data_IF_797323439179
#
_entry.id   IF_797323439179
#
_cell.length_a   1.000
_cell.length_b   1.000
_cell.length_c   1.000
_cell.angle_alpha   90.00
_cell.angle_beta   90.00
_cell.angle_gamma   90.00
#
_symmetry.space_group_name_H-M   'P 1'
#
loop_
_entity.id
_entity.type
_entity.pdbx_description
1 polymer ?
#
# COMPACT_ATOMS: atom_id res chain seq x y z
N UNK A 1 27.37 -0.44 -2.63
CA UNK A 1 26.39 -0.50 -2.44
C UNK A 1 26.30 0.99 -0.94
N UNK A 2 25.22 1.55 -1.41
CA UNK A 2 24.86 2.71 -0.08
C UNK A 2 23.74 1.94 0.81
N UNK A 3 23.56 2.47 1.77
CA UNK A 3 22.19 2.69 2.89
C UNK A 3 21.01 2.56 1.51
N UNK A 4 20.60 3.65 0.80
CA UNK A 4 19.43 3.20 -0.41
C UNK A 4 19.30 2.41 -0.66
N UNK A 5 20.50 1.32 -1.26
CA UNK A 5 20.26 0.21 -2.29
C UNK A 5 20.19 -0.72 -1.23
N UNK A 6 20.46 -1.07 0.18
CA UNK A 6 20.14 -2.07 1.19
C UNK A 6 18.59 -1.85 0.98
N UNK A 7 18.01 -0.48 1.68
CA UNK A 7 16.77 -0.60 1.68
C UNK A 7 15.65 -0.61 0.66
N UNK A 8 15.90 -0.47 -0.36
CA UNK A 8 15.14 -1.02 -1.85
C UNK A 8 14.92 -2.16 -1.80
N UNK A 9 16.23 -2.82 -1.61
CA UNK A 9 16.33 -4.67 -1.82
C UNK A 9 15.87 -5.09 -0.04
N UNK A 10 15.44 -4.39 0.93
CA UNK A 10 15.02 -4.97 2.02
C UNK A 10 13.51 -4.71 2.12
N UNK A 11 12.98 -3.45 1.35
CA UNK A 11 11.49 -3.36 0.98
C UNK A 11 10.86 -4.03 0.29
N UNK A 12 11.84 -4.64 -1.03
CA UNK A 12 11.10 -5.69 -2.36
C UNK A 12 11.32 -6.89 -1.51
N UNK A 13 12.43 -7.45 -1.10
CA UNK A 13 12.43 -8.70 -0.37
C UNK A 13 11.23 -9.03 0.63
N UNK A 14 11.06 -8.27 1.77
CA UNK A 14 10.04 -8.27 2.41
C UNK A 14 8.92 -8.29 2.05
N UNK A 15 8.55 -7.45 0.96
CA UNK A 15 7.06 -7.42 0.18
C UNK A 15 6.74 -9.13 -0.39
N UNK A 16 7.84 -9.54 -1.22
CA UNK A 16 7.87 -11.07 -1.69
C UNK A 16 7.58 -12.06 -0.52
N UNK A 17 8.48 -11.87 0.19
CA UNK A 17 8.51 -12.54 1.54
C UNK A 17 7.45 -12.96 2.47
N UNK A 18 6.52 -11.69 2.40
CA UNK A 18 5.41 -11.65 2.93
C UNK A 18 3.91 -12.49 2.03
N UNK A 19 4.07 -12.28 1.26
CA UNK A 19 3.11 -12.10 0.05
C UNK A 19 3.12 -13.67 -0.20
N UNK A 20 4.34 -14.64 -0.61
CA UNK A 20 4.86 -15.65 -0.46
C UNK A 20 4.23 -16.57 1.08
N UNK A 21 4.46 -15.49 2.29
CA UNK A 21 3.80 -16.40 3.21
C UNK A 21 1.99 -16.64 3.43
N UNK A 22 1.77 -15.44 2.42
CA UNK A 22 0.22 -14.97 2.72
C UNK A 22 -0.57 -15.70 1.64
N UNK A 23 -0.29 -16.10 0.49
CA UNK A 23 -0.68 -15.69 -0.79
C UNK A 23 -1.07 -15.02 -1.45
N UNK A 24 -1.63 -14.94 -2.83
CA UNK A 24 -2.07 -13.90 -3.40
C UNK A 24 -3.36 -13.33 -3.23
N UNK A 25 -3.84 -15.06 -3.10
CA UNK A 25 -5.96 -14.72 -2.28
C UNK A 25 -6.14 -13.90 -2.02
N UNK A 26 -5.11 -14.03 -0.34
CA UNK A 26 -4.70 -12.71 0.88
C UNK A 26 -4.61 -11.50 0.37
N UNK A 27 -4.02 -11.39 -0.36
CA UNK A 27 -2.94 -10.05 -0.17
C UNK A 27 -4.27 -9.30 -1.61
N UNK A 28 -4.78 -10.00 -2.24
CA UNK A 28 -6.27 -9.35 -3.33
C UNK A 28 -7.04 -8.68 -2.95
N UNK A 29 -7.71 -10.19 -2.02
CA UNK A 29 -8.69 -9.42 -1.09
C UNK A 29 -8.05 -8.88 0.23
N UNK A 30 -7.04 -8.13 0.75
CA UNK A 30 -6.68 -7.05 1.41
C UNK A 30 -6.45 -5.91 0.79
N UNK A 31 -5.95 -6.08 -0.42
CA UNK A 31 -6.49 -4.58 -1.15
C UNK A 31 -8.17 -4.35 -1.68
N UNK A 32 -8.77 -5.06 -1.88
CA UNK A 32 -10.08 -4.75 -2.44
C UNK A 32 -10.86 -4.86 -0.77
N UNK A 33 -10.14 -5.49 0.64
CA UNK A 33 -10.97 -4.83 1.71
C UNK A 33 -11.17 -3.56 2.19
N UNK A 34 -9.57 -2.94 1.86
CA UNK A 34 -9.02 -1.25 2.51
C UNK A 34 -10.41 -0.48 1.25
N UNK A 35 -10.61 -0.64 -0.35
CA UNK A 35 -11.32 -0.21 -1.25
C UNK A 35 -12.44 -0.06 -0.58
N UNK A 36 -12.87 -1.39 -0.17
CA UNK A 36 -14.75 -1.58 0.08
C UNK A 36 -14.65 -0.79 1.77
N UNK A 37 -13.59 -1.34 2.54
CA UNK A 37 -14.00 -0.50 3.96
C UNK A 37 -14.08 0.96 3.51
N UNK A 38 -13.24 1.58 3.09
CA UNK A 38 -13.31 3.05 3.24
C UNK A 38 -14.52 3.36 2.27
N UNK A 39 -15.42 2.65 0.98
CA UNK A 39 -16.74 3.24 0.51
C UNK A 39 -17.62 2.95 1.39
N UNK A 40 -17.86 1.87 1.88
CA UNK A 40 -18.65 1.90 3.13
C UNK A 40 -18.63 3.09 4.42
N UNK A 41 -17.44 3.00 4.54
CA UNK A 41 -17.28 4.06 6.05
C UNK A 41 -17.73 5.56 5.39
N UNK A 42 -17.68 5.95 3.50
CA UNK A 42 -17.96 6.96 3.71
C UNK A 42 -19.26 7.16 3.18
N UNK A 43 -19.92 6.18 2.66
CA UNK A 43 -21.79 5.97 2.55
C UNK A 43 -22.62 6.03 3.97
N UNK A 44 -22.36 5.23 4.48
CA UNK A 44 -22.80 4.79 5.79
C UNK A 44 -22.18 5.56 7.05
N UNK A 45 -20.78 6.12 7.45
CA UNK A 45 -20.59 6.73 8.59
C UNK A 45 -20.70 7.64 8.98
N UNK A 46 -21.83 8.73 8.35
CA UNK A 46 -22.79 9.82 8.66
C UNK A 46 -24.04 8.99 9.39
N UNK A 47 -24.40 7.95 8.66
CA UNK A 47 -25.50 7.21 9.57
C UNK A 47 -25.53 6.68 11.09
N UNK A 48 -24.04 6.08 11.22
CA UNK A 48 -24.07 5.65 11.95
C UNK A 48 -23.37 6.72 12.93
N UNK A 49 -22.89 7.64 12.87
CA UNK A 49 -22.63 8.89 13.45
C UNK A 49 -23.82 9.59 14.57
N UNK A 50 -24.76 9.49 13.62
CA UNK A 50 -26.72 9.75 14.37
C UNK A 50 -26.50 9.04 15.31
N UNK A 51 -26.09 7.80 15.38
CA UNK A 51 -26.93 6.77 16.49
C UNK A 51 -25.54 6.89 17.65
N UNK A 52 -24.42 7.26 17.48
CA UNK A 52 -23.64 7.55 18.53
C UNK A 52 -23.78 8.19 19.57
N UNK A 53 -23.67 8.08 21.14
CA UNK A 53 -23.96 8.95 22.34
C UNK A 53 -23.65 10.75 21.88
N UNK A 54 -24.28 11.44 22.50
CA UNK A 54 -24.16 12.56 22.31
C UNK A 54 -23.47 13.46 22.91
N UNK A 55 -22.67 12.61 23.94
CA UNK A 55 -21.63 12.71 24.71
C UNK A 55 -20.18 13.34 24.03
N UNK A 56 -19.74 12.75 22.89
CA UNK A 56 -18.97 13.21 21.88
C UNK A 56 -19.22 14.75 21.22
N UNK A 57 -18.05 15.82 21.44
CA UNK A 57 -18.77 16.86 21.40
C UNK A 57 -18.09 17.31 20.24
N UNK A 58 -19.20 17.59 19.26
CA UNK A 58 -19.08 18.31 18.06
C UNK A 58 -19.48 17.18 16.66
N UNK A 59 -20.15 17.62 15.76
CA UNK A 59 -20.71 16.82 14.59
C UNK A 59 -19.38 16.19 13.55
N UNK A 60 -17.88 16.42 13.43
CA UNK A 60 -17.44 16.35 13.13
C UNK A 60 -16.87 15.58 13.56
N UNK A 61 -16.58 15.41 14.60
CA UNK A 61 -15.90 14.09 16.01
C UNK A 61 -16.90 12.82 15.86
N UNK A 62 -17.99 12.89 15.99
CA UNK A 62 -18.86 11.85 15.64
C UNK A 62 -19.13 11.56 14.32
N UNK A 63 -18.38 12.09 13.34
CA UNK A 63 -18.66 11.29 11.90
C UNK A 63 -17.30 10.96 11.83
N UNK A 64 -16.54 11.21 12.48
CA UNK A 64 -14.85 10.45 12.15
C UNK A 64 -15.11 9.34 13.05
N UNK A 65 -15.80 9.32 14.13
CA UNK A 65 -16.22 8.40 14.92
C UNK A 65 -16.72 7.19 14.42
N UNK A 66 -17.72 7.36 13.56
CA UNK A 66 -18.66 6.31 12.53
C UNK A 66 -17.97 6.15 11.57
N UNK A 67 -17.29 6.50 10.92
CA UNK A 67 -16.59 6.41 9.62
C UNK A 67 -14.86 4.93 9.81
N UNK A 68 -14.53 6.07 10.97
CA UNK A 68 -14.02 4.74 12.08
C UNK A 68 -13.86 3.36 12.26
N UNK A 69 -15.06 3.16 13.06
CA UNK A 69 -15.92 2.15 14.04
C UNK A 69 -16.47 1.24 12.18
N UNK A 70 -16.77 1.63 11.26
CA UNK A 70 -17.22 1.03 10.11
C UNK A 70 -16.52 0.46 9.39
N UNK A 71 -15.05 1.65 9.10
CA UNK A 71 -14.25 1.12 8.45
C UNK A 71 -13.40 0.15 8.85
N UNK A 72 -12.94 0.07 10.25
CA UNK A 72 -12.40 -1.21 10.93
C UNK A 72 -13.39 -2.31 10.89
N UNK A 73 -14.43 -2.00 10.85
CA UNK A 73 -15.71 -3.40 11.16
C UNK A 73 -15.78 -3.98 9.99
N UNK A 74 -15.32 -3.36 8.53
CA UNK A 74 -15.61 -3.94 7.62
C UNK A 74 -14.27 -4.44 7.27
N UNK A 75 -13.02 -3.42 7.58
CA UNK A 75 -11.75 -4.79 7.37
C UNK A 75 -11.81 -6.07 8.20
N UNK A 76 -12.37 -5.71 9.58
CA UNK A 76 -12.45 -7.36 10.29
C UNK A 76 -13.14 -8.31 9.29
N UNK A 77 -14.49 -8.14 8.97
CA UNK A 77 -15.18 -8.91 8.49
C UNK A 77 -14.65 -9.29 7.33
N UNK A 78 -13.53 -8.82 5.94
CA UNK A 78 -13.14 -8.90 4.72
C UNK A 78 -12.01 -9.50 5.26
N UNK A 79 -10.95 -9.42 6.57
CA UNK A 79 -9.94 -10.42 7.03
C UNK A 79 -10.36 -11.91 7.38
N UNK A 80 -12.21 -12.07 8.00
CA UNK A 80 -12.18 -13.30 8.28
C UNK A 80 -12.60 -13.74 6.75
N UNK A 81 -12.88 -13.09 5.67
CA UNK A 81 -13.48 -13.45 4.06
C UNK A 81 -12.56 -14.18 3.63
N UNK A 82 -11.23 -13.11 3.49
CA UNK A 82 -9.82 -13.47 3.16
C UNK A 82 -9.12 -14.96 3.60
N UNK A 83 -9.42 -14.90 5.13
CA UNK A 83 -8.71 -16.33 5.83
C UNK A 83 -9.94 -17.41 5.12
N UNK A 84 -11.17 -17.17 5.11
CA UNK A 84 -12.06 -18.89 4.41
C UNK A 84 -11.76 -19.04 3.24
N UNK A 85 -11.42 -17.99 2.21
CA UNK A 85 -10.76 -18.03 0.99
C UNK A 85 -9.55 -18.77 0.86
N UNK A 86 -8.62 -18.34 1.59
CA UNK A 86 -7.60 -18.68 1.08
C UNK A 86 -7.37 -20.20 1.97
N UNK A 87 -8.35 -20.96 3.03
CA UNK A 87 -8.21 -21.94 3.20
C UNK A 87 -9.01 -23.01 2.11
N UNK A 88 -9.99 -22.76 1.34
CA UNK A 88 -10.40 -23.18 -0.20
C UNK A 88 -9.54 -23.44 -0.86
N UNK A 89 -8.63 -22.46 -1.19
CA UNK A 89 -7.82 -22.94 -2.13
C UNK A 89 -6.92 -24.05 -1.82
N UNK A 90 -6.48 -23.71 -0.51
CA UNK A 90 -5.40 -24.72 0.06
C UNK A 90 -6.44 -26.36 0.12
N UNK A 91 -7.49 -26.28 0.35
CA UNK A 91 -8.26 -27.56 0.57
C UNK A 91 -8.29 -28.05 -1.39
N UNK A 92 -8.47 -27.06 -1.97
CA UNK A 92 -8.05 -27.05 -3.76
C UNK A 92 -6.95 -27.62 -4.10
N UNK A 93 -6.21 -27.69 -3.30
CA UNK A 93 -4.79 -28.60 -3.75
C UNK A 93 -3.28 -27.12 -4.17
N UNK A 94 -3.99 -25.96 -4.36
CA UNK A 94 -3.86 -25.22 -4.74
C UNK A 94 -2.72 -23.91 -4.28
N UNK A 95 -1.98 -24.54 -3.18
CA UNK A 95 -1.18 -23.80 -2.00
C UNK A 95 -0.12 -22.93 -2.59
N UNK A 96 0.29 -23.94 -3.64
CA UNK A 96 2.06 -23.98 -4.56
C UNK A 96 1.90 -22.68 -5.61
N UNK A 97 0.66 -22.80 -6.14
CA UNK A 97 0.38 -21.55 -7.11
C UNK A 97 -0.25 -20.03 -6.82
N UNK A 98 -1.04 -19.91 -5.52
CA UNK A 98 -1.18 -19.16 -4.78
C UNK A 98 0.13 -18.78 -4.23
N UNK A 99 0.78 -19.14 -3.50
CA UNK A 99 2.56 -18.66 -3.14
C UNK A 99 3.23 -18.33 -4.21
N UNK A 100 3.30 -18.86 -5.40
CA UNK A 100 4.48 -18.43 -6.31
C UNK A 100 3.42 -16.91 -6.83
N UNK A 101 2.39 -17.04 -6.98
CA UNK A 101 1.63 -16.24 -7.61
C UNK A 101 1.31 -14.62 -6.95
N UNK A 102 1.67 -15.52 -5.54
CA UNK A 102 1.58 -14.02 -4.38
C UNK A 102 3.18 -13.47 -4.47
N UNK A 103 4.31 -14.43 -4.78
CA UNK A 103 5.85 -13.82 -4.70
C UNK A 103 5.37 -13.06 -6.11
N UNK A 104 4.97 -13.06 -7.28
CA UNK A 104 4.74 -12.11 -8.23
C UNK A 104 4.13 -10.39 -7.86
N UNK A 105 3.12 -10.94 -7.53
CA UNK A 105 2.34 -9.94 -6.53
C UNK A 105 3.14 -9.04 -5.85
N UNK A 106 4.09 -9.82 -4.89
CA UNK A 106 4.54 -9.23 -3.92
C UNK A 106 6.05 -8.37 -4.64
N UNK A 107 6.44 -8.88 -5.35
CA UNK A 107 7.24 -8.24 -6.42
C UNK A 107 6.56 -6.63 -6.97
N UNK A 108 5.59 -6.98 -7.64
CA UNK A 108 4.82 -5.50 -8.17
C UNK A 108 4.90 -4.63 -7.10
N UNK A 109 4.37 -5.37 -5.92
CA UNK A 109 3.82 -4.24 -4.84
C UNK A 109 5.37 -3.43 -4.67
N UNK A 110 6.43 -4.73 -3.99
CA UNK A 110 7.59 -4.12 -3.99
C UNK A 110 8.26 -3.18 -4.46
N UNK A 111 8.32 -3.02 -5.74
CA UNK A 111 8.52 -2.19 -6.55
C UNK A 111 7.58 -1.01 -6.99
N UNK A 112 6.42 -1.07 -6.56
CA UNK A 112 5.61 0.08 -6.64
C UNK A 112 5.61 0.51 -5.49
N UNK A 113 5.93 0.64 -4.22
CA UNK A 113 6.39 0.86 -2.89
C UNK A 113 7.54 2.10 -2.98
N UNK A 114 8.21 1.21 -3.44
CA UNK A 114 10.14 1.93 -4.07
C UNK A 114 9.78 2.88 -4.76
N UNK A 115 9.06 3.18 -6.08
CA UNK A 115 9.12 3.91 -6.75
C UNK A 115 7.70 5.05 -5.91
N UNK A 116 7.25 4.60 -5.08
CA UNK A 116 6.50 5.90 -4.34
C UNK A 116 7.35 6.79 -3.94
N UNK A 117 8.30 5.78 -2.97
CA UNK A 117 9.64 6.71 -2.16
C UNK A 117 10.52 7.38 -2.79
N UNK A 118 11.10 6.85 -3.82
CA UNK A 118 11.78 7.52 -4.95
C UNK A 118 10.94 8.60 -5.51
N UNK A 119 9.43 8.85 -5.74
CA UNK A 119 9.12 10.26 -6.07
C UNK A 119 9.14 10.97 -5.08
N UNK A 120 8.48 10.54 -3.88
CA UNK A 120 8.59 11.55 -2.29
C UNK A 120 10.15 12.15 -2.34
N UNK A 121 11.03 11.13 -2.64
CA UNK A 121 12.51 11.55 -2.20
C UNK A 121 12.83 12.91 -3.50
N UNK A 122 12.57 12.33 -4.46
CA UNK A 122 12.87 13.54 -5.90
C UNK A 122 12.64 14.72 -5.19
N UNK A 123 11.22 15.20 -4.68
CA UNK A 123 10.53 16.11 -3.96
C UNK A 123 11.45 17.06 -2.95
N UNK A 124 12.34 16.45 -2.44
CA UNK A 124 12.75 16.78 -1.18
C UNK A 124 14.60 16.85 -2.08
N UNK A 125 15.36 17.16 -0.71
CA UNK A 125 16.82 17.40 -1.31
C UNK A 125 17.97 16.16 -0.89
N UNK A 126 16.77 15.12 -0.65
CA UNK A 126 17.48 13.51 -0.64
C UNK A 126 18.27 13.00 -1.43
N UNK A 127 17.72 13.39 -3.25
CA UNK A 127 18.66 13.33 -4.25
C UNK A 127 20.33 13.95 -4.61
N UNK A 128 20.71 15.31 -3.70
CA UNK A 128 21.80 15.80 -3.31
C UNK A 128 22.36 15.05 -2.90
N UNK A 129 22.34 14.27 -1.53
CA UNK A 129 23.14 13.51 -0.55
C UNK A 129 23.60 12.49 -1.03
N UNK A 130 25.42 12.63 -0.63
CA UNK A 130 25.92 11.32 -1.35
C UNK A 130 25.52 10.01 -1.19
N UNK A 131 24.72 9.56 -0.35
CA UNK A 131 23.92 8.16 -0.04
C UNK A 131 23.08 7.62 -1.11
N UNK A 132 22.68 9.15 -1.83
CA UNK A 132 21.46 8.88 -3.21
C UNK A 132 22.27 8.32 -4.29
N UNK A 133 23.70 9.96 -4.20
CA UNK A 133 24.21 9.75 -5.58
C UNK A 133 25.47 8.49 -5.90
N UNK A 134 26.02 7.65 -4.94
CA UNK A 134 26.53 6.58 -5.16
C UNK A 134 25.67 5.50 -4.98
N UNK A 135 24.84 5.34 -4.78
CA UNK A 135 23.91 4.18 -4.94
C UNK A 135 24.02 3.52 -6.55
N UNK A 136 24.21 2.59 -6.31
CA UNK A 136 24.37 1.34 -7.18
C UNK A 136 22.71 1.30 -8.20
N UNK A 137 21.53 1.32 -7.60
CA UNK A 137 20.25 1.15 -7.92
C UNK A 137 19.65 2.62 -8.66
N UNK A 138 20.06 4.15 -8.27
CA UNK A 138 19.99 4.96 -8.91
C UNK A 138 20.10 5.24 -9.98
N UNK A 139 20.19 4.75 -10.88
CA UNK A 139 20.15 4.98 -12.57
C UNK A 139 19.42 4.40 -12.95
N UNK A 140 18.49 3.16 -12.11
CA UNK A 140 17.42 2.36 -12.41
C UNK A 140 16.12 2.89 -12.33
N UNK A 141 16.36 3.58 -10.65
CA UNK A 141 15.59 4.39 -10.31
C UNK A 141 15.09 5.48 -11.03
N UNK A 142 15.96 6.01 -10.94
CA UNK A 142 15.87 7.66 -11.73
C UNK A 142 15.15 7.29 -12.81
N UNK A 143 15.80 6.56 -13.68
CA UNK A 143 15.03 6.18 -15.36
C UNK A 143 13.52 5.85 -15.26
N UNK A 144 12.82 5.31 -13.94
CA UNK A 144 11.88 4.48 -13.86
C UNK A 144 10.98 5.92 -13.59
N UNK A 145 11.44 6.31 -12.05
CA UNK A 145 10.87 7.51 -11.73
C UNK A 145 10.61 8.55 -12.80
N UNK A 146 11.36 9.20 -14.03
CA UNK A 146 10.94 9.48 -14.68
C UNK A 146 10.28 9.57 -16.03
N UNK A 147 10.24 8.59 -16.34
CA UNK A 147 9.46 7.87 -17.00
C UNK A 147 7.61 7.85 -16.52
N UNK A 148 7.57 7.47 -15.11
CA UNK A 148 6.08 7.92 -14.28
C UNK A 148 6.08 9.55 -14.39
N UNK A 149 7.01 10.38 -14.29
CA UNK A 149 6.59 11.70 -13.86
C UNK A 149 6.19 12.35 -15.04
N UNK A 150 5.98 11.63 -16.64
CA UNK A 150 5.33 11.82 -17.56
C UNK A 150 3.87 11.58 -17.11
N UNK A 151 3.34 10.65 -16.22
CA UNK A 151 1.87 10.28 -16.15
C UNK A 151 1.53 11.32 -14.88
N UNK A 152 2.20 12.17 -13.87
CA UNK A 152 1.83 13.11 -12.85
C UNK A 152 1.21 14.20 -13.18
N UNK A 153 0.47 14.68 -12.64
CA UNK A 153 -0.19 16.07 -12.92
C UNK A 153 0.64 17.28 -12.76
N UNK A 154 1.07 18.05 -13.85
CA UNK A 154 1.94 18.83 -13.65
C UNK A 154 2.48 19.82 -12.11
N UNK A 155 1.66 20.13 -11.39
CA UNK A 155 1.46 20.52 -9.77
C UNK A 155 2.73 19.88 -9.34
N UNK A 156 3.05 18.36 -9.46
CA UNK A 156 3.74 17.16 -8.75
C UNK A 156 5.06 17.30 -9.24
N UNK A 157 4.99 17.26 -10.56
CA UNK A 157 5.93 16.62 -11.55
C UNK A 157 6.88 17.85 -11.61
N UNK A 158 6.35 19.40 -11.08
CA UNK A 158 7.76 20.23 -11.30
C UNK A 158 8.14 20.36 -10.29
N UNK A 159 8.12 19.52 -8.68
CA UNK A 159 8.95 19.50 -7.27
C UNK A 159 9.56 18.64 -7.78
N UNK A 160 10.05 17.21 -8.37
CA UNK A 160 10.51 16.26 -8.57
C UNK A 160 11.71 16.53 -9.56
N UNK A 161 13.01 16.44 -9.29
CA UNK A 161 14.21 16.85 -9.72
C UNK A 161 15.68 16.24 -8.81
N UNK A 162 15.88 14.78 -9.89
CA UNK A 162 16.94 14.37 -9.89
C UNK A 162 18.09 15.38 -10.44
N UNK A 163 19.29 15.17 -9.36
CA UNK A 163 20.25 16.35 -9.78
C UNK A 163 21.44 15.83 -10.76
#
# INVERSE_FOLDING_TARGET
MTLLDYAVLAIIGFSILLSVIRGLVREVVALAAWAIAFVVAYLFGGQLAALMPVEISGEELRWLAGFATLFFLVLLVMSLVAIALSQLVKSAGLSVEDRVLGAVFGLVRGLTLVMMLVLIAGATPLPQQQVWREAMLRPLLERVALGIKGWLPPALGQHIKYG
#
